data_IF_435739143516
#
_entry.id   IF_435739143516
#
_cell.length_a   1.000
_cell.length_b   1.000
_cell.length_c   1.000
_cell.angle_alpha   90.00
_cell.angle_beta   90.00
_cell.angle_gamma   90.00
#
_symmetry.space_group_name_H-M   'P 1'
#
loop_
_entity.id
_entity.type
_entity.pdbx_description
1 polymer ?
#
# COMPACT_ATOMS: atom_id res chain seq x y z
N UNK A 1 -46.58 28.91 4.70
CA UNK A 1 -46.32 28.24 3.70
C UNK A 1 -45.04 28.42 3.20
N UNK A 2 -43.82 29.18 4.31
CA UNK A 2 -42.46 29.85 3.96
C UNK A 2 -41.59 29.05 4.56
N UNK A 3 -41.82 28.44 5.57
CA UNK A 3 -41.14 27.79 6.56
C UNK A 3 -41.00 25.72 6.40
N UNK A 4 -41.97 25.57 5.18
CA UNK A 4 -41.67 24.38 4.77
C UNK A 4 -40.45 24.21 3.90
N UNK A 5 -40.19 25.11 2.77
CA UNK A 5 -39.04 24.98 1.87
C UNK A 5 -37.72 25.48 2.98
N UNK A 6 -37.40 26.02 3.83
CA UNK A 6 -36.29 26.13 4.25
C UNK A 6 -35.92 25.04 5.33
N UNK A 7 -36.54 24.06 5.97
CA UNK A 7 -36.48 22.87 6.53
C UNK A 7 -36.46 21.54 5.17
N UNK A 8 -36.44 22.02 4.19
CA UNK A 8 -36.67 20.66 3.16
C UNK A 8 -35.28 20.79 2.21
N UNK A 9 -35.03 22.65 1.99
CA UNK A 9 -33.13 23.34 2.05
C UNK A 9 -32.47 22.07 2.75
N UNK A 10 -32.41 22.41 3.76
CA UNK A 10 -31.47 21.90 4.65
C UNK A 10 -31.20 20.43 5.00
N UNK A 11 -32.28 19.63 5.25
CA UNK A 11 -32.66 18.67 5.06
C UNK A 11 -31.76 17.71 3.89
N UNK A 12 -32.17 18.22 2.60
CA UNK A 12 -31.01 18.01 1.23
C UNK A 12 -29.70 18.00 1.57
N UNK A 13 -29.38 19.11 1.71
CA UNK A 13 -27.72 19.94 2.32
C UNK A 13 -27.45 19.03 3.33
N UNK A 14 -27.94 18.54 4.06
CA UNK A 14 -27.73 17.30 4.67
C UNK A 14 -27.09 16.30 4.51
N UNK A 15 -28.16 15.70 3.82
CA UNK A 15 -28.24 14.59 2.79
C UNK A 15 -27.28 14.72 1.85
N UNK A 16 -26.71 15.62 1.22
CA UNK A 16 -25.25 15.90 0.17
C UNK A 16 -24.60 15.89 1.10
N UNK A 17 -24.57 16.26 1.98
CA UNK A 17 -23.13 16.37 2.73
C UNK A 17 -22.96 15.27 3.86
N UNK A 18 -23.61 14.32 3.90
CA UNK A 18 -23.28 12.91 4.62
C UNK A 18 -23.22 11.63 3.55
N UNK A 19 -23.88 12.03 2.23
CA UNK A 19 -23.35 11.32 1.07
C UNK A 19 -22.17 11.40 0.40
N UNK A 20 -21.33 12.69 0.69
CA UNK A 20 -20.03 12.85 -0.35
C UNK A 20 -19.16 12.72 1.38
N UNK A 21 -19.69 12.14 2.62
CA UNK A 21 -19.08 11.71 3.47
C UNK A 21 -18.47 10.31 3.17
N UNK A 22 -19.36 9.79 2.76
CA UNK A 22 -19.22 7.85 2.70
C UNK A 22 -18.63 7.53 1.16
N UNK A 23 -18.20 8.95 0.38
CA UNK A 23 -17.56 8.16 -0.37
C UNK A 23 -15.36 8.44 -0.53
N UNK A 24 -15.47 8.75 1.31
CA UNK A 24 -13.89 8.87 1.37
C UNK A 24 -13.08 7.34 1.98
N UNK A 25 -14.30 6.43 1.61
CA UNK A 25 -14.17 5.12 2.13
C UNK A 25 -13.96 3.59 0.96
N UNK A 26 -13.52 4.60 -0.04
CA UNK A 26 -13.52 3.60 -1.40
C UNK A 26 -11.85 3.85 -2.07
N UNK A 27 -10.76 3.02 -1.75
CA UNK A 27 -9.22 3.70 -2.29
C UNK A 27 -8.20 3.95 -1.54
N UNK A 28 -8.12 2.25 -1.11
CA UNK A 28 -7.01 1.36 -0.26
C UNK A 28 -7.01 0.37 -0.93
N UNK A 29 -6.84 0.28 -1.88
CA UNK A 29 -7.06 -1.21 -2.88
C UNK A 29 -5.22 -1.66 -2.45
N UNK A 30 -5.45 -2.75 -0.57
CA UNK A 30 -4.00 -3.35 -0.47
C UNK A 30 -4.51 -4.50 -1.54
N UNK A 31 -2.61 -4.66 -1.74
CA UNK A 31 -2.62 -5.84 -2.57
C UNK A 31 -2.16 -6.96 -1.57
N UNK A 32 -3.41 -8.05 -2.00
CA UNK A 32 -3.37 -9.29 -1.52
C UNK A 32 -2.93 -10.38 -2.36
N UNK A 33 -1.92 -10.97 -1.75
CA UNK A 33 -1.03 -12.50 -2.41
C UNK A 33 -1.85 -13.81 -1.41
N UNK A 34 -2.59 -14.96 -2.23
CA UNK A 34 -2.81 -15.92 -1.58
C UNK A 34 -3.74 -15.57 -0.04
N UNK A 35 -4.42 -14.27 0.17
CA UNK A 35 -5.60 -14.33 1.40
C UNK A 35 -4.47 -13.55 2.17
N UNK A 36 -3.30 -13.09 1.77
CA UNK A 36 -2.50 -12.28 2.60
C UNK A 36 -1.91 -10.97 2.63
N UNK A 37 -2.25 -9.92 3.02
CA UNK A 37 -2.04 -8.59 3.03
C UNK A 37 0.01 -8.52 3.33
N UNK A 38 0.12 -7.15 3.05
CA UNK A 38 1.95 -7.14 3.19
C UNK A 38 2.06 -7.31 4.75
N UNK A 39 1.25 -6.91 6.04
CA UNK A 39 1.78 -7.05 7.18
C UNK A 39 1.67 -8.48 7.43
N UNK A 40 1.02 -9.42 6.90
CA UNK A 40 1.14 -11.27 7.07
C UNK A 40 2.30 -11.33 6.94
N UNK A 41 3.01 -10.43 5.53
CA UNK A 41 4.36 -11.10 4.70
C UNK A 41 5.20 -10.32 5.74
N UNK A 42 5.32 -9.46 6.19
CA UNK A 42 6.44 -8.84 6.53
C UNK A 42 6.28 -8.32 7.98
N UNK A 43 6.78 -8.78 8.78
CA UNK A 43 6.48 -8.74 10.38
C UNK A 43 7.58 -7.69 11.47
N UNK A 44 8.89 -7.14 10.11
CA UNK A 44 9.85 -6.15 10.55
C UNK A 44 8.95 -4.55 9.94
N UNK A 45 8.33 -3.72 10.80
CA UNK A 45 7.88 -2.53 10.98
C UNK A 45 8.30 -1.74 9.94
N UNK A 46 9.75 -1.67 9.87
CA UNK A 46 10.83 -0.45 9.27
C UNK A 46 11.01 -1.47 7.61
N UNK A 47 10.67 -2.77 7.26
CA UNK A 47 10.54 -3.48 6.23
C UNK A 47 8.73 -3.27 6.02
N UNK A 48 8.16 -3.33 6.50
CA UNK A 48 6.56 -3.14 6.15
C UNK A 48 6.18 -1.72 5.49
N UNK A 49 6.98 -1.10 5.93
CA UNK A 49 7.10 0.50 5.88
C UNK A 49 7.53 0.60 4.16
N UNK A 50 8.74 0.22 4.24
CA UNK A 50 9.27 -0.04 2.89
C UNK A 50 8.81 -0.79 2.04
N UNK A 51 7.47 -1.43 2.28
CA UNK A 51 6.81 -2.37 0.79
C UNK A 51 5.74 -1.42 0.50
N UNK A 52 5.16 -0.82 1.76
CA UNK A 52 4.23 0.09 1.32
C UNK A 52 4.73 1.34 0.66
N UNK A 53 5.60 1.96 0.93
CA UNK A 53 6.58 3.07 -0.08
C UNK A 53 6.32 2.44 -1.00
N UNK A 54 7.23 1.16 -1.23
CA UNK A 54 7.27 0.71 -2.74
C UNK A 54 6.12 0.84 -3.74
N UNK A 55 5.07 -0.09 -3.03
CA UNK A 55 3.40 -0.49 -3.31
C UNK A 55 2.81 0.79 -3.85
N UNK A 56 3.14 1.68 -3.04
CA UNK A 56 2.67 3.52 -3.76
C UNK A 56 3.62 3.99 -4.59
N UNK A 57 4.93 3.97 -4.99
CA UNK A 57 5.59 4.39 -5.62
C UNK A 57 6.43 5.37 -5.16
N UNK A 58 5.90 5.36 -3.39
CA UNK A 58 7.08 6.73 -2.85
C UNK A 58 8.38 7.02 -2.71
N UNK A 59 9.22 7.28 -3.69
CA UNK A 59 10.05 7.62 -4.24
C UNK A 59 10.98 8.03 -2.58
N UNK A 60 10.56 9.29 -2.19
CA UNK A 60 11.09 10.42 -1.10
C UNK A 60 10.88 9.17 0.45
N UNK A 61 10.01 8.93 0.62
CA UNK A 61 10.16 7.59 1.76
C UNK A 61 10.67 6.52 1.64
N UNK A 62 10.67 5.58 0.00
CA UNK A 62 11.99 4.42 0.20
C UNK A 62 13.43 5.28 0.72
N UNK A 63 13.41 6.06 0.04
CA UNK A 63 15.01 7.04 0.33
C UNK A 63 15.52 6.67 1.27
N UNK A 64 14.15 7.46 2.58
CA UNK A 64 14.68 7.45 3.76
C UNK A 64 14.18 6.70 4.68
N UNK A 65 13.48 5.86 4.28
CA UNK A 65 13.62 4.01 5.16
C UNK A 65 14.98 3.57 5.02
N UNK A 66 15.30 3.44 3.92
CA UNK A 66 16.88 2.49 3.04
C UNK A 66 18.05 3.69 3.97
N UNK A 67 17.75 4.95 3.80
CA UNK A 67 18.91 5.83 4.65
C UNK A 67 18.62 5.67 6.35
N UNK A 68 17.68 5.45 6.93
CA UNK A 68 17.44 4.85 8.06
C UNK A 68 18.10 3.06 8.78
N UNK A 69 18.51 2.26 7.37
CA UNK A 69 18.92 1.22 7.47
C UNK A 69 17.62 0.10 6.90
N UNK A 70 16.57 0.61 6.64
CA UNK A 70 15.83 -0.53 6.39
C UNK A 70 16.60 -1.44 5.19
N UNK A 71 16.21 -2.50 5.41
CA UNK A 71 17.17 -3.66 4.01
C UNK A 71 15.99 -4.17 3.24
N UNK A 72 16.39 -3.45 1.69
CA UNK A 72 16.04 -3.60 0.92
C UNK A 72 15.97 -5.16 0.37
N UNK A 73 16.40 -5.96 0.59
CA UNK A 73 17.01 -7.27 0.55
C UNK A 73 15.77 -8.43 1.53
N UNK A 74 15.51 -7.28 2.26
CA UNK A 74 14.33 -8.39 3.17
C UNK A 74 13.66 -9.53 2.87
N UNK A 75 13.39 -10.28 3.50
CA UNK A 75 12.44 -11.34 2.80
C UNK A 75 11.42 -12.23 4.22
N UNK A 76 9.98 -11.56 4.01
CA UNK A 76 8.85 -11.92 4.49
C UNK A 76 8.99 -13.85 4.30
N UNK A 77 7.18 -13.90 4.99
CA UNK A 77 6.85 -15.19 4.75
C UNK A 77 6.77 -15.84 3.45
N UNK A 78 7.38 -17.67 3.62
CA UNK A 78 7.77 -17.88 2.06
C UNK A 78 9.23 -17.42 1.17
N UNK A 79 9.72 -16.92 1.62
CA UNK A 79 10.74 -16.01 1.21
C UNK A 79 10.17 -15.18 0.13
N UNK A 80 9.11 -14.47 0.75
CA UNK A 80 8.42 -13.01 -0.52
C UNK A 80 9.74 -12.06 -0.10
N UNK A 81 10.55 -11.76 -1.32
CA UNK A 81 11.54 -10.40 -1.14
C UNK A 81 10.11 -9.17 -1.12
N UNK A 82 10.81 -8.10 -0.70
CA UNK A 82 10.57 -6.87 -0.98
C UNK A 82 10.26 -5.91 -2.24
N UNK A 83 11.34 -6.72 -2.82
CA UNK A 83 10.89 -6.42 -4.38
C UNK A 83 9.85 -7.57 -5.19
N UNK A 84 9.75 -8.89 -4.96
CA UNK A 84 8.80 -9.61 -5.22
C UNK A 84 7.05 -9.19 -5.17
N UNK A 85 7.26 -8.88 -4.00
CA UNK A 85 5.65 -8.10 -3.58
C UNK A 85 5.83 -6.85 -4.22
N UNK A 86 6.41 -5.87 -4.67
CA UNK A 86 6.40 -4.93 -5.37
C UNK A 86 5.86 -4.74 -6.47
N UNK A 87 6.03 -6.12 -7.58
CA UNK A 87 5.90 -6.53 -8.37
C UNK A 87 4.53 -7.10 -8.69
N UNK A 88 3.81 -7.09 -7.35
CA UNK A 88 2.12 -7.04 -7.37
C UNK A 88 1.48 -6.28 -7.36
N UNK A 89 2.14 -5.28 -6.74
CA UNK A 89 1.84 -3.78 -6.55
C UNK A 89 1.67 -3.26 -7.98
N UNK A 90 1.94 -3.40 -8.79
CA UNK A 90 2.46 -2.39 -10.30
C UNK A 90 2.90 -1.45 -10.69
N UNK A 91 3.65 -1.05 -9.42
CA UNK A 91 4.35 -0.18 -9.49
C UNK A 91 5.59 -0.17 -9.76
N UNK A 92 5.65 0.71 -10.88
CA UNK A 92 6.80 0.70 -11.72
C UNK A 92 8.29 1.58 -11.01
N UNK A 93 7.72 2.36 -10.56
CA UNK A 93 8.57 3.44 -10.26
C UNK A 93 9.29 2.65 -8.59
N UNK A 94 8.69 2.58 -8.09
CA UNK A 94 8.49 1.42 -6.48
C UNK A 94 9.78 0.50 -6.82
N UNK A 95 9.46 -0.23 -7.95
CA UNK A 95 10.31 -1.35 -8.08
C UNK A 95 11.68 -1.08 -8.89
N UNK A 96 11.34 -0.17 -9.64
CA UNK A 96 13.11 0.49 -10.30
C UNK A 96 13.74 1.17 -9.18
N UNK A 97 13.59 1.64 -8.34
CA UNK A 97 13.86 2.53 -7.35
C UNK A 97 14.40 1.75 -6.12
N UNK A 98 13.64 0.66 -6.01
CA UNK A 98 14.33 -0.87 -5.69
C UNK A 98 15.46 -1.37 -5.76
N UNK A 99 15.33 -1.69 -7.36
CA UNK A 99 16.96 -2.26 -7.86
C UNK A 99 17.78 -1.20 -7.54
N UNK A 100 17.79 0.34 -8.42
CA UNK A 100 18.68 1.34 -8.15
C UNK A 100 19.43 1.64 -6.56
N UNK A 101 18.78 1.12 -5.34
CA UNK A 101 19.06 0.84 -3.86
C UNK A 101 19.60 -0.80 -4.07
N UNK A 102 19.79 -0.91 -5.26
CA UNK A 102 20.79 -2.64 -4.15
C UNK A 102 19.43 -3.94 -4.29
N UNK A 103 18.17 -3.69 -4.08
CA UNK A 103 17.71 -5.00 -4.34
C UNK A 103 18.11 -5.80 -5.48
N UNK A 104 18.19 -7.12 -4.83
CA UNK A 104 18.49 -8.41 -5.46
C UNK A 104 17.27 -8.77 -6.60
N UNK A 105 17.55 -8.84 -7.83
CA UNK A 105 16.13 -9.55 -8.85
C UNK A 105 16.38 -10.77 -8.77
N UNK A 106 17.32 -11.51 -8.56
CA UNK A 106 17.00 -13.10 -8.57
C UNK A 106 17.21 -13.95 -7.41
N UNK A 107 16.53 -12.90 -6.24
CA UNK A 107 16.21 -14.32 -5.31
C UNK A 107 14.66 -14.93 -5.83
N UNK A 108 15.23 -16.20 -5.55
CA UNK A 108 14.25 -17.26 -5.62
C UNK A 108 13.35 -17.57 -4.36
N UNK A 109 12.35 -17.09 -4.66
CA UNK A 109 10.90 -18.03 -4.11
C UNK A 109 11.29 -19.15 -4.02
N UNK A 110 11.57 -20.09 -2.72
CA UNK A 110 11.62 -21.15 -3.09
C UNK A 110 10.03 -21.92 -3.67
N UNK A 111 10.47 -22.46 -4.45
CA UNK A 111 8.75 -22.82 -5.31
C UNK A 111 8.66 -24.39 -3.83
N UNK A 112 7.40 -24.41 -3.39
CA UNK A 112 7.35 -24.79 -2.78
C UNK A 112 6.67 -26.23 -2.75
N UNK A 113 7.10 -27.23 -3.33
CA UNK A 113 6.85 -28.61 -3.79
C UNK A 113 7.00 -28.98 -2.33
N UNK A 114 5.98 -28.95 -1.45
CA UNK A 114 5.47 -29.93 -0.63
C UNK A 114 4.36 -30.12 -0.27
#
# INVERSE_FOLDING_TARGET
MKLMESTTRWRALIALGMMAMMMQAAGCSEVEISGKNAADVFKDPQTLALVEAACHGDLPKIDALVKQGANVNAMGYRDMSVLGWTMACHSHRGFERLLELGANPNYKMEAIYQ
#
